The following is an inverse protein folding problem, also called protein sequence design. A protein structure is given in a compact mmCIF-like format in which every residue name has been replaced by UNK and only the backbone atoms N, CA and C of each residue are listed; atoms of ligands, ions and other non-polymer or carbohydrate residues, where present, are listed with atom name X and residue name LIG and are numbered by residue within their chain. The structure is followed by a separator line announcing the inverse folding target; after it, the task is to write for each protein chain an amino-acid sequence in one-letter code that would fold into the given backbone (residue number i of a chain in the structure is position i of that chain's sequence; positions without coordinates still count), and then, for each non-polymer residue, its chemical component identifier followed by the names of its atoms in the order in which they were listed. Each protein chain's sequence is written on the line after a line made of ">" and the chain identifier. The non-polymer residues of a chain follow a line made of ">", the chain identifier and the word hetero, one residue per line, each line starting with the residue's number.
data_IF_166638712819
#
_entry.id   IF_166638712819
#
_cell.length_a   1.000
_cell.length_b   1.000
_cell.length_c   1.000
_cell.angle_alpha   90.00
_cell.angle_beta   90.00
_cell.angle_gamma   90.00
#
_symmetry.space_group_name_H-M   'P 1'
#
loop_
_entity.id
_entity.type
_entity.pdbx_description
1 polymer ?
#
# COMPACT_ATOMS: atom_id res chain seq x y z
N UNK A 1 21.70 -7.81 -7.52
CA UNK A 1 20.90 -8.89 -6.67
C UNK A 1 20.85 -8.50 -5.89
N UNK A 2 19.18 -8.79 -5.73
CA UNK A 2 18.30 -8.56 -4.70
C UNK A 2 18.10 -9.41 -3.57
N UNK A 3 18.99 -9.61 -2.71
CA UNK A 3 18.64 -10.80 -1.46
C UNK A 3 17.51 -10.91 -1.46
N UNK A 4 17.55 -12.56 -1.43
CA UNK A 4 15.87 -13.06 -1.14
C UNK A 4 15.25 -12.72 0.47
N UNK A 5 16.36 -13.21 1.20
CA UNK A 5 15.94 -13.01 2.43
C UNK A 5 16.14 -11.32 3.08
N UNK A 6 16.74 -10.31 1.85
CA UNK A 6 16.23 -9.01 2.16
C UNK A 6 14.93 -8.77 2.10
N UNK A 7 14.17 -8.89 0.59
CA UNK A 7 12.89 -9.02 0.25
C UNK A 7 12.09 -9.67 1.41
N UNK A 8 12.31 -10.58 1.80
CA UNK A 8 11.58 -11.57 2.70
C UNK A 8 11.50 -10.77 4.02
N UNK A 9 12.37 -9.84 4.69
CA UNK A 9 12.61 -9.24 5.66
C UNK A 9 11.71 -8.19 5.67
N UNK A 10 11.83 -7.43 4.66
CA UNK A 10 11.11 -6.39 4.37
C UNK A 10 9.86 -5.97 4.00
N UNK A 11 9.32 -7.33 3.27
CA UNK A 11 7.96 -7.74 3.57
C UNK A 11 6.88 -8.36 4.43
N UNK A 12 8.09 -9.30 5.68
CA UNK A 12 7.33 -9.58 7.02
C UNK A 12 7.46 -8.18 7.78
N UNK A 13 8.43 -7.31 7.41
CA UNK A 13 8.34 -6.07 8.59
C UNK A 13 6.98 -5.38 7.78
N UNK A 14 6.36 -4.58 6.65
CA UNK A 14 5.61 -4.55 5.95
C UNK A 14 4.18 -4.74 7.12
N UNK A 15 3.99 -6.06 6.43
CA UNK A 15 3.30 -7.07 7.21
C UNK A 15 2.91 -6.84 8.63
N UNK A 16 3.51 -6.99 9.33
CA UNK A 16 3.92 -6.18 10.89
C UNK A 16 3.29 -5.01 11.35
N UNK A 17 4.12 -4.44 10.30
CA UNK A 17 3.57 -2.44 9.99
C UNK A 17 1.91 -2.25 10.10
N UNK A 18 1.66 -3.23 8.80
CA UNK A 18 0.61 -3.10 8.41
C UNK A 18 -0.63 -3.73 9.54
N UNK A 19 -0.73 -4.68 10.97
CA UNK A 19 -1.28 -4.93 11.45
C UNK A 19 -1.21 -3.96 12.58
N UNK A 20 0.49 -3.19 13.18
CA UNK A 20 0.23 -2.57 14.27
C UNK A 20 -0.71 -1.15 13.69
N UNK A 21 -0.91 -0.31 12.01
CA UNK A 21 -1.76 0.53 12.48
C UNK A 21 -3.27 -0.62 12.22
N UNK A 22 -3.66 -1.44 11.73
CA UNK A 22 -4.80 -1.93 11.93
C UNK A 22 -5.40 -1.95 13.65
N UNK A 23 -4.40 -2.28 14.24
CA UNK A 23 -4.57 -1.96 15.69
C UNK A 23 -5.31 -0.10 16.43
N UNK A 24 -3.69 0.40 15.98
CA UNK A 24 -4.86 2.22 15.76
C UNK A 24 -5.92 2.52 15.25
N UNK A 25 -6.19 2.20 14.21
CA UNK A 25 -7.41 2.37 13.54
C UNK A 25 -8.65 1.38 13.95
N UNK A 26 -8.61 1.01 15.12
CA UNK A 26 -9.63 -0.32 15.75
C UNK A 26 -10.29 -1.18 14.80
N UNK A 27 -9.44 -1.64 13.92
CA UNK A 27 -9.97 -3.19 13.27
C UNK A 27 -10.19 -4.19 13.96
N UNK A 28 -10.70 -4.82 14.41
CA UNK A 28 -11.28 -5.89 14.38
C UNK A 28 -10.05 -7.40 14.52
N UNK A 29 -9.68 -7.60 16.06
CA UNK A 29 -8.60 -8.75 15.52
C UNK A 29 -8.64 -9.67 14.85
N UNK A 30 -9.86 -10.58 14.20
CA UNK A 30 -10.18 -11.64 13.64
C UNK A 30 -9.59 -11.05 12.04
N UNK A 31 -9.29 -9.94 11.70
CA UNK A 31 -8.74 -9.27 10.30
C UNK A 31 -7.28 -8.71 10.30
N UNK A 32 -6.70 -8.97 11.52
CA UNK A 32 -5.41 -8.36 11.38
C UNK A 32 -4.88 -9.25 10.47
N UNK A 33 -4.75 -10.53 10.47
CA UNK A 33 -4.38 -11.57 9.70
C UNK A 33 -4.12 -11.43 8.31
N UNK A 34 -5.45 -11.11 7.90
CA UNK A 34 -5.98 -10.64 6.46
C UNK A 34 -5.23 -9.15 6.06
N UNK A 35 -5.25 -7.99 6.91
CA UNK A 35 -4.63 -7.14 7.22
C UNK A 35 -3.03 -6.98 6.53
N UNK A 36 -2.28 -7.92 7.32
CA UNK A 36 -1.32 -7.78 7.16
C UNK A 36 -0.81 -8.70 6.52
N UNK A 37 -1.28 -9.34 5.63
CA UNK A 37 -1.17 -10.31 4.37
C UNK A 37 -1.36 -9.56 2.79
N UNK A 38 -2.14 -8.58 3.03
CA UNK A 38 -2.66 -7.17 2.00
C UNK A 38 -1.56 -6.31 2.04
N UNK A 39 -1.16 -6.00 3.23
CA UNK A 39 0.08 -5.01 3.19
C UNK A 39 1.63 -5.56 2.27
N UNK A 40 1.81 -6.76 3.56
CA UNK A 40 2.98 -7.48 2.88
C UNK A 40 3.01 -7.97 1.62
N UNK A 41 1.95 -8.28 1.36
CA UNK A 41 1.77 -8.51 -0.24
C UNK A 41 1.90 -7.18 -1.43
N UNK A 42 1.24 -6.38 -0.80
CA UNK A 42 1.17 -4.74 -1.51
C UNK A 42 3.09 -4.76 -1.50
N UNK A 43 3.94 -4.68 -0.62
CA UNK A 43 5.11 -4.32 -0.58
C UNK A 43 5.81 -5.14 -0.84
N UNK A 44 5.39 -6.42 -1.41
CA UNK A 44 6.83 -7.71 -1.75
C UNK A 44 6.18 -7.30 -3.23
N UNK A 45 5.21 -6.80 -3.82
CA UNK A 45 4.82 -6.35 -5.47
C UNK A 45 5.85 -4.85 -5.64
N UNK A 46 5.49 -4.14 -4.91
CA UNK A 46 6.56 -2.55 -4.72
C UNK A 46 7.76 -3.02 -4.89
N UNK A 47 8.83 -4.25 -4.13
CA UNK A 47 9.83 -4.32 -4.28
C UNK A 47 10.33 -5.38 -5.59
N UNK A 48 9.52 -5.61 -6.09
CA UNK A 48 9.98 -6.65 -7.26
C UNK A 48 9.74 -5.69 -8.46
N UNK A 49 8.75 -4.73 -8.33
CA UNK A 49 8.89 -4.02 -9.40
C UNK A 49 9.89 -2.92 -9.79
N UNK A 50 10.16 -2.31 -8.14
CA UNK A 50 10.76 -1.19 -8.16
C UNK A 50 12.17 -1.30 -9.28
N UNK A 51 12.57 -2.51 -9.14
CA UNK A 51 14.00 -2.84 -10.22
C UNK A 51 13.49 -2.17 -11.55
N UNK A 52 12.81 -2.42 -12.02
CA UNK A 52 12.08 -2.62 -13.77
C UNK A 52 11.56 -1.06 -14.03
N UNK A 53 11.13 -0.41 -12.85
CA UNK A 53 10.29 0.87 -13.26
C UNK A 53 10.60 1.66 -11.76
N UNK A 54 9.80 3.11 -12.24
CA UNK A 54 10.02 4.07 -11.50
C UNK A 54 9.40 3.95 -9.85
N UNK A 55 9.61 4.60 -8.59
CA UNK A 55 8.98 4.42 -7.40
C UNK A 55 7.61 4.45 -7.67
N UNK A 56 6.81 5.91 -8.50
CA UNK A 56 6.33 5.97 -9.16
C UNK A 56 4.86 4.80 -9.27
N UNK A 57 5.05 4.15 -10.58
CA UNK A 57 4.84 3.21 -11.17
C UNK A 57 4.52 1.94 -10.17
N UNK A 58 5.75 1.39 -9.26
CA UNK A 58 5.89 0.79 -8.55
C UNK A 58 4.88 0.61 -7.45
N UNK A 59 4.52 2.12 -7.11
CA UNK A 59 3.80 2.30 -6.14
C UNK A 59 2.27 2.23 -6.60
N UNK A 60 2.06 2.43 -7.72
CA UNK A 60 0.96 2.53 -8.41
C UNK A 60 0.12 1.02 -8.67
N UNK A 61 1.29 -0.56 -9.28
CA UNK A 61 1.05 -1.24 -9.41
C UNK A 61 0.60 -2.25 -8.14
N UNK A 62 1.32 -1.93 -6.79
CA UNK A 62 1.03 -2.28 -5.34
C UNK A 62 0.26 -1.80 -5.27
N UNK A 63 -0.39 -0.86 -5.44
CA UNK A 63 -1.72 -0.15 -4.49
C UNK A 63 -2.84 -0.83 -4.85
N UNK A 64 -2.72 -0.80 -6.49
CA UNK A 64 -3.88 -1.65 -7.53
C UNK A 64 -4.11 -2.82 -6.41
N UNK A 65 -2.93 -3.37 -6.33
CA UNK A 65 -3.03 -5.10 -6.07
C UNK A 65 -3.56 -5.11 -4.71
N UNK A 66 -3.05 -4.03 -3.53
CA UNK A 66 -4.09 -3.62 -2.26
C UNK A 66 -5.37 -3.31 -2.14
N UNK A 67 -5.91 -2.85 -3.25
CA UNK A 67 -7.29 -2.83 -3.04
C UNK A 67 -8.01 -3.92 -3.94
N UNK A 68 -7.38 -4.23 -5.20
CA UNK A 68 -8.20 -5.45 -5.43
C UNK A 68 -8.17 -6.49 -4.19
N UNK A 69 -7.06 -6.95 -3.54
CA UNK A 69 -7.26 -7.90 -2.40
C UNK A 69 -8.38 -7.32 -1.12
N UNK A 70 -8.21 -6.23 -1.19
CA UNK A 70 -8.80 -5.60 -0.09
C UNK A 70 -10.63 -5.59 -0.39
N UNK A 71 -11.17 -5.40 -1.43
CA UNK A 71 -12.46 -5.35 -2.44
C UNK A 71 -12.74 -7.18 -2.54
N UNK A 72 -11.63 -8.27 -2.66
CA UNK A 72 -12.36 -9.52 -2.52
C UNK A 72 -12.33 -9.55 -1.31
N UNK A 73 -11.35 -9.62 -0.50
CA UNK A 73 -11.71 -10.08 1.34
C UNK A 73 -12.75 -9.38 2.01
N UNK A 74 -13.38 -8.16 1.90
CA UNK A 74 -14.19 -7.68 2.15
C UNK A 74 -15.61 -8.04 1.86
N UNK A 75 -16.03 -8.51 0.47
CA UNK A 75 -17.03 -9.45 -0.36
C UNK A 75 -17.46 -10.19 0.46
N UNK A 76 -15.95 -11.41 0.25
CA UNK A 76 -15.82 -12.79 1.17
C UNK A 76 -16.23 -12.63 3.19
N UNK A 77 -15.77 -11.32 3.30
CA UNK A 77 -16.23 -10.92 5.25
C UNK A 77 -17.44 -10.31 5.67
N UNK A 78 -18.19 -9.88 4.49
CA UNK A 78 -19.21 -9.17 4.24
C UNK A 78 -18.87 -8.00 5.45
N UNK A 79 -17.48 -6.81 5.31
CA UNK A 79 -17.37 -6.05 5.69
C UNK A 79 -16.67 -4.92 4.79
N UNK A 80 -16.60 -3.51 5.34
CA UNK A 80 -16.20 -2.61 4.97
C UNK A 80 -15.33 -2.67 4.29
N UNK A 81 -14.91 -2.25 2.96
CA UNK A 81 -13.80 -2.18 2.23
C UNK A 81 -12.32 -1.84 2.99
N UNK A 82 -12.92 -0.35 3.40
CA UNK A 82 -11.96 0.53 4.16
C UNK A 82 -10.93 -0.01 5.33
N UNK A 83 -11.71 -1.13 5.74
CA UNK A 83 -11.00 -1.79 7.00
C UNK A 83 -9.71 -2.46 6.37
N UNK A 84 -9.71 -2.83 5.48
CA UNK A 84 -8.70 -3.51 4.93
C UNK A 84 -7.64 -2.34 3.98
N UNK A 85 -8.26 -1.36 3.52
CA UNK A 85 -7.58 -0.49 2.41
C UNK A 85 -6.67 0.15 3.09
N UNK A 86 -7.36 0.55 4.30
CA UNK A 86 -6.66 1.95 5.14
C UNK A 86 -5.13 1.74 5.54
N UNK A 87 -5.14 0.16 6.29
CA UNK A 87 -3.93 -0.82 6.94
C UNK A 87 -3.63 -0.80 5.67
N UNK A 88 -3.76 -1.65 4.42
CA UNK A 88 -2.80 -2.15 3.60
C UNK A 88 -1.99 -0.99 2.60
N UNK A 89 -2.70 0.47 2.16
CA UNK A 89 -1.84 1.29 1.55
C UNK A 89 -0.69 1.83 2.61
N UNK A 90 -1.07 2.55 3.95
CA UNK A 90 0.07 2.82 4.66
C UNK A 90 1.56 2.51 4.42
N UNK A 91 2.26 1.26 4.21
CA UNK A 91 3.58 0.98 4.27
C UNK A 91 4.00 1.18 2.29
N UNK A 92 3.34 1.94 1.58
CA UNK A 92 3.22 2.21 0.39
C UNK A 92 2.90 3.94 0.08
N UNK A 93 2.75 4.55 1.68
CA UNK A 93 2.55 6.01 1.67
C UNK A 93 3.85 6.56 1.35
N UNK A 94 4.33 7.54 0.94
CA UNK A 94 5.03 8.76 0.91
C UNK A 94 5.70 9.43 2.10
N UNK A 95 5.26 8.60 3.37
CA UNK A 95 6.09 9.34 4.47
C UNK A 95 7.62 9.37 4.76
N UNK A 96 8.27 8.71 4.35
CA UNK A 96 9.56 8.79 4.47
C UNK A 96 10.43 9.50 3.27
N UNK A 97 9.41 10.27 2.34
CA UNK A 97 9.56 11.09 1.32
C UNK A 97 9.57 12.22 1.72
N UNK A 98 8.02 12.31 2.63
CA UNK A 98 8.02 13.67 3.14
C UNK A 98 8.89 14.28 4.32
N UNK A 99 9.05 13.37 5.00
CA UNK A 99 10.27 13.46 6.54
C UNK A 99 11.30 13.99 5.82
N UNK A 100 12.00 13.49 4.65
CA UNK A 100 13.35 13.61 4.38
C UNK A 100 13.24 15.14 3.39
N UNK A 101 12.34 15.37 2.71
CA UNK A 101 12.42 16.70 2.03
C UNK A 101 11.91 17.72 3.22
N UNK A 102 11.21 17.59 4.11
CA UNK A 102 11.20 18.46 5.32
C UNK A 102 12.59 18.27 6.16
N UNK A 103 13.00 17.50 6.47
CA UNK A 103 14.81 17.35 6.79
C UNK A 103 15.67 18.46 6.37
N UNK A 104 15.28 18.35 4.56
CA UNK A 104 16.46 18.83 3.78
C UNK A 104 15.96 20.26 3.76
N UNK A 105 14.81 20.63 4.27
CA UNK A 105 13.97 22.16 3.96
C UNK A 105 14.90 22.67 5.24
N UNK A 106 14.62 21.63 5.92
CA UNK A 106 15.12 22.57 7.29
C UNK A 106 16.84 22.91 7.79
N UNK A 107 17.22 22.01 6.93
CA UNK A 107 19.10 22.19 7.19
C UNK A 107 19.58 22.55 6.07
N UNK A 108 18.82 23.75 5.08
CA UNK A 108 19.20 24.41 4.12
C UNK A 108 19.58 23.88 2.96
N UNK A 109 19.40 22.49 2.44
CA UNK A 109 19.32 22.01 1.00
C UNK A 109 17.92 21.94 0.35
N UNK A 110 18.03 23.30 -0.24
CA UNK A 110 16.65 23.44 -0.87
C UNK A 110 16.72 22.36 -1.79
N UNK A 111 17.62 22.29 -3.05
CA UNK A 111 17.45 21.50 -4.11
C UNK A 111 17.06 19.85 -3.59
N UNK A 112 18.13 19.39 -2.71
CA UNK A 112 17.34 18.15 -2.47
C UNK A 112 15.99 17.83 -1.62
N UNK A 113 15.65 18.84 -1.34
CA UNK A 113 14.32 18.98 -0.39
C UNK A 113 13.01 19.12 -1.38
N UNK A 114 13.36 19.97 -2.39
CA UNK A 114 12.41 19.79 -3.62
C UNK A 114 12.58 18.60 -4.53
N UNK A 115 13.62 17.94 -5.02
CA UNK A 115 13.32 17.14 -5.43
C UNK A 115 13.19 15.58 -4.89
N UNK A 116 13.38 15.64 -3.16
CA UNK A 116 12.96 14.70 -2.58
C UNK A 116 11.23 14.73 -2.58
N UNK A 117 10.87 16.01 -2.40
CA UNK A 117 9.25 16.20 -2.66
C UNK A 117 8.52 16.33 -3.65
N UNK A 118 9.22 16.84 -4.62
CA UNK A 118 8.34 16.32 -5.86
C UNK A 118 7.96 14.88 -6.11
N UNK A 119 9.62 13.46 -5.20
CA UNK A 119 9.46 12.44 -5.56
C UNK A 119 8.43 11.65 -4.41
N UNK A 120 8.09 12.22 -3.84
CA UNK A 120 6.45 11.90 -2.70
C UNK A 120 5.32 12.56 -3.19
N UNK A 121 5.44 13.65 -3.92
CA UNK A 121 4.57 13.93 -4.37
C UNK A 121 3.52 12.86 -5.45
N UNK A 122 4.95 13.08 -6.58
CA UNK A 122 4.29 11.76 -7.50
C UNK A 122 4.06 10.04 -7.09
N UNK A 123 4.53 9.97 -5.73
CA UNK A 123 4.06 8.53 -5.20
C UNK A 123 2.71 8.85 -4.81
N UNK A 124 2.78 10.04 -4.30
CA UNK A 124 1.25 9.93 -3.65
C UNK A 124 0.14 9.94 -4.33
N UNK A 125 0.40 10.94 -5.76
CA UNK A 125 -0.75 10.73 -6.89
C UNK A 125 -0.56 9.54 -7.79
N UNK A 126 0.30 8.48 -7.98
CA UNK A 126 0.34 7.35 -8.26
C UNK A 126 -0.50 6.54 -7.13
N UNK A 127 -0.69 6.89 -5.92
CA UNK A 127 -0.88 6.28 -4.77
C UNK A 127 -3.30 6.36 -5.24
N UNK A 128 -3.06 7.34 -5.20
CA UNK A 128 -4.98 8.40 -5.78
C UNK A 128 -5.35 7.63 -6.83
N UNK A 129 -4.12 7.60 -8.15
CA UNK A 129 -4.77 7.01 -9.44
C UNK A 129 -5.12 5.37 -9.36
N UNK A 130 -4.28 4.83 -8.43
CA UNK A 130 -4.41 3.54 -8.22
C UNK A 130 -5.50 3.12 -7.98
N UNK A 131 -6.40 4.02 -6.63
CA UNK A 131 -7.52 4.29 -5.46
C UNK A 131 -8.45 3.99 -6.62
N UNK A 132 -8.85 5.25 -7.40
CA UNK A 132 -9.72 5.52 -8.75
C UNK A 132 -9.79 4.63 -9.40
N UNK A 133 -8.70 3.95 -10.21
CA UNK A 133 -8.75 3.26 -11.30
C UNK A 133 -9.61 1.68 -10.82
N UNK A 134 -9.22 1.25 -9.91
CA UNK A 134 -10.09 -0.03 -9.23
C UNK A 134 -11.49 0.50 -8.52
N UNK A 135 -11.43 1.46 -8.08
CA UNK A 135 -12.85 2.20 -8.10
C UNK A 135 -13.98 1.96 -9.02
N UNK A 136 -13.47 2.64 -9.79
CA UNK A 136 -14.15 2.49 -11.25
C UNK A 136 -14.52 1.11 -11.68
N UNK A 137 -13.70 -0.48 -11.75
CA UNK A 137 -14.22 -1.51 -12.24
C UNK A 137 -15.44 -2.18 -11.15
N UNK A 138 -16.11 -2.38 -11.89
CA UNK A 138 -17.86 -2.75 -11.45
C UNK A 138 -17.68 -3.83 -10.40
N UNK A 139 -18.52 -3.85 -9.33
CA UNK A 139 -18.51 -4.78 -8.27
C UNK A 139 -19.04 -5.74 -8.97
N UNK A 140 -19.56 -6.00 -9.84
CA UNK A 140 -20.20 -7.51 -10.27
C UNK A 140 -18.88 -8.64 -10.91
N UNK A 141 -17.31 -8.01 -10.95
CA UNK A 141 -16.46 -8.85 -11.23
C UNK A 141 -16.07 -9.58 -10.11
N UNK A 142 -15.88 -8.79 -8.74
CA UNK A 142 -16.15 -9.33 -7.41
C UNK A 142 -16.80 -10.32 -6.39
N UNK A 143 -18.05 -9.78 -7.29
CA UNK A 143 -19.17 -10.77 -6.59
C UNK A 143 -19.12 -12.41 -7.12
N UNK A 144 -18.31 -12.88 -8.04
CA UNK A 144 -18.57 -13.96 -8.85
C UNK A 144 -17.71 -14.88 -7.78
N UNK A 145 -18.54 -15.42 -6.86
CA UNK A 145 -18.73 -16.61 -6.08
C UNK A 145 -19.19 -16.76 -4.38
N UNK A 146 -20.38 -15.40 -4.29
CA UNK A 146 -21.06 -15.11 -3.24
C UNK A 146 -22.03 -15.50 -4.15
N UNK A 147 -22.35 -17.28 -4.05
CA UNK A 147 -24.06 -18.03 -4.25
C UNK A 147 -24.80 -17.06 -2.92
N UNK A 148 -25.79 -16.30 -2.64
CA UNK A 148 -27.11 -16.27 -2.13
C UNK A 148 -27.40 -17.75 -1.87
N UNK A 149 -27.09 -17.72 -0.26
CA UNK A 149 -28.10 -18.63 0.80
C UNK A 149 -29.48 -18.10 1.43
#
# INVERSE_FOLDING_TARGET
>A
MTNIGYLILQTLAAAAGTVGFSLLFGVPVRYFCHCGLIGGAGWFLYLLTLPATTSAVATFAATVLVILMSRWFAVRKQCPVTIFLISGIIPLGPGAGIYWASYYAVTGHMSKAFDTGLSALKVAIAIVLGIVFVFELPQKLFCIGTRKS
#
